data_IF_559382392846
#
_entry.id   IF_559382392846
#
_cell.length_a   1.000
_cell.length_b   1.000
_cell.length_c   1.000
_cell.angle_alpha   90.00
_cell.angle_beta   90.00
_cell.angle_gamma   90.00
#
_symmetry.space_group_name_H-M   'P 1'
#
loop_
_entity.id
_entity.type
_entity.pdbx_description
1 polymer ?
#
# COMPACT_ATOMS: atom_id res chain seq x y z
N UNK A 1 21.19 16.30 -3.96
CA UNK A 1 20.56 15.32 -3.70
C UNK A 1 18.70 15.61 -3.54
N UNK A 2 17.95 15.31 -3.95
CA UNK A 2 16.43 15.76 -3.93
C UNK A 2 15.79 14.87 -2.38
N UNK A 3 15.04 15.57 -1.63
CA UNK A 3 14.67 15.72 -0.58
C UNK A 3 13.82 14.15 -0.68
N UNK A 4 14.12 13.14 -0.16
CA UNK A 4 12.77 12.13 0.10
C UNK A 4 11.97 12.16 0.77
N UNK A 5 10.84 12.75 0.70
CA UNK A 5 9.44 12.64 1.11
C UNK A 5 9.15 11.54 1.65
N UNK A 6 9.39 10.94 3.05
CA UNK A 6 9.12 10.02 3.86
C UNK A 6 7.91 10.36 4.19
N UNK A 7 7.30 8.92 4.21
CA UNK A 7 5.95 9.73 5.37
C UNK A 7 5.96 9.16 6.69
N UNK A 8 5.15 9.53 7.84
CA UNK A 8 5.43 9.60 9.05
C UNK A 8 4.78 7.99 10.15
N UNK A 9 5.63 7.56 10.94
CA UNK A 9 4.75 7.14 11.62
C UNK A 9 3.28 6.72 11.39
N UNK A 10 2.82 8.13 12.14
CA UNK A 10 1.15 8.08 12.17
C UNK A 10 0.48 7.94 10.34
N UNK A 11 1.14 8.44 9.79
CA UNK A 11 0.57 8.23 8.55
C UNK A 11 0.36 6.87 8.20
N UNK A 12 1.58 6.45 8.44
CA UNK A 12 1.57 4.66 7.91
C UNK A 12 1.20 3.93 8.85
N UNK A 13 0.72 4.25 9.95
CA UNK A 13 -1.15 3.43 10.75
C UNK A 13 -1.77 3.82 10.15
N UNK A 14 -2.00 4.82 10.03
CA UNK A 14 -3.68 5.81 9.14
C UNK A 14 -3.72 4.49 8.29
N UNK A 15 -2.50 4.44 7.38
CA UNK A 15 -3.23 3.99 6.24
C UNK A 15 -3.21 2.52 5.82
N UNK A 16 -2.54 1.58 7.39
CA UNK A 16 -2.87 0.34 7.35
C UNK A 16 -4.34 -0.03 8.31
N UNK A 17 -4.57 1.06 8.97
CA UNK A 17 -5.93 1.13 9.40
C UNK A 17 -7.29 1.12 8.28
N UNK A 18 -6.77 2.14 7.19
CA UNK A 18 -8.01 2.22 6.14
C UNK A 18 -7.78 0.51 5.60
N UNK A 19 -6.68 0.32 5.50
CA UNK A 19 -6.53 -1.28 4.44
C UNK A 19 -7.03 -2.13 5.73
N UNK A 20 -7.46 -2.57 6.91
CA UNK A 20 -8.06 -3.44 7.56
C UNK A 20 -6.90 -4.10 7.61
N UNK A 21 -5.64 -3.66 7.83
CA UNK A 21 -4.60 -4.14 8.07
C UNK A 21 -4.29 -5.10 6.80
N UNK A 22 -4.80 -4.97 5.73
CA UNK A 22 -3.96 -5.69 4.35
C UNK A 22 -3.03 -5.45 3.49
N UNK A 23 -2.40 -5.78 2.61
CA UNK A 23 -1.81 -5.76 2.18
C UNK A 23 -2.90 -5.13 0.85
N UNK A 24 -2.18 -3.40 0.68
CA UNK A 24 -2.97 -3.22 -0.74
C UNK A 24 -3.17 -3.31 -2.06
N UNK A 25 -2.40 -3.99 -1.95
CA UNK A 25 -2.24 -4.89 -3.68
C UNK A 25 -2.83 -6.85 -3.54
N UNK A 26 -2.44 -7.04 -2.59
CA UNK A 26 -2.38 -8.89 -2.47
C UNK A 26 -3.56 -9.20 -1.31
N UNK A 27 -4.16 -7.97 -1.01
CA UNK A 27 -5.06 -8.57 0.16
C UNK A 27 -4.53 -9.28 1.17
N UNK A 28 -3.45 -9.80 1.57
CA UNK A 28 -2.94 -10.31 2.71
C UNK A 28 -2.82 -9.91 3.90
N UNK A 29 -3.04 -10.61 5.10
CA UNK A 29 -2.63 -9.71 6.29
C UNK A 29 -1.48 -9.26 6.65
N UNK A 30 -1.44 -8.10 7.29
CA UNK A 30 -0.50 -7.41 7.87
C UNK A 30 -0.72 -6.86 9.06
N UNK A 31 0.15 -7.85 9.83
CA UNK A 31 -0.19 -7.55 11.60
C UNK A 31 0.53 -6.44 12.02
N UNK A 32 2.10 -6.30 11.56
CA UNK A 32 2.40 -4.78 12.01
C UNK A 32 3.44 -4.21 10.91
N UNK A 33 3.53 -2.75 11.09
CA UNK A 33 4.64 -2.63 9.84
C UNK A 33 6.49 -2.83 9.83
N UNK A 34 6.71 -2.95 8.83
CA UNK A 34 8.38 -2.96 8.71
C UNK A 34 8.32 -4.67 9.12
N UNK A 35 9.88 -5.11 9.44
CA UNK A 35 10.11 -6.57 9.70
C UNK A 35 9.31 -7.25 11.05
N UNK A 36 8.78 -6.16 11.82
CA UNK A 36 7.76 -6.76 12.92
C UNK A 36 6.24 -7.46 12.32
N UNK A 37 6.04 -7.24 11.07
CA UNK A 37 4.87 -7.86 10.27
C UNK A 37 5.52 -9.58 9.70
N UNK A 38 6.41 -9.79 9.64
CA UNK A 38 6.77 -11.09 9.34
C UNK A 38 5.78 -11.89 10.41
N UNK A 39 6.00 -11.67 11.33
CA UNK A 39 5.52 -12.90 12.39
C UNK A 39 3.82 -12.97 12.05
N UNK A 40 3.65 -12.08 11.15
CA UNK A 40 1.64 -12.33 10.99
C UNK A 40 1.51 -12.40 9.44
N UNK A 41 2.67 -12.28 8.64
CA UNK A 41 2.13 -12.27 6.87
C UNK A 41 2.58 -13.71 6.81
N UNK A 42 1.69 -14.41 5.46
CA UNK A 42 1.48 -15.64 5.63
C UNK A 42 3.43 -16.12 5.09
N UNK A 43 3.55 -15.74 4.37
CA UNK A 43 4.57 -16.08 4.07
C UNK A 43 6.33 -15.10 4.66
N UNK A 44 6.16 -14.73 5.40
CA UNK A 44 7.25 -14.68 6.35
C UNK A 44 7.56 -13.04 6.03
N UNK A 45 6.86 -12.07 5.45
CA UNK A 45 7.36 -10.99 4.70
C UNK A 45 6.83 -9.69 5.52
N UNK A 46 7.98 -8.91 5.76
CA UNK A 46 8.00 -7.23 6.27
C UNK A 46 6.54 -6.44 5.21
N UNK A 47 6.26 -5.51 5.97
CA UNK A 47 5.18 -4.39 5.12
C UNK A 47 5.96 -3.45 5.16
N UNK A 48 5.76 -2.38 4.15
CA UNK A 48 6.05 -1.07 3.94
C UNK A 48 5.47 -0.18 2.86
N UNK A 49 5.49 1.14 3.26
CA UNK A 49 4.56 2.02 2.65
C UNK A 49 5.35 2.77 1.16
N UNK A 50 4.19 3.06 0.67
CA UNK A 50 4.36 3.45 -0.82
C UNK A 50 3.62 4.65 -1.20
N UNK A 51 4.31 5.46 -1.87
CA UNK A 51 3.41 6.41 -2.58
C UNK A 51 2.82 6.05 -3.69
N UNK A 52 1.29 6.06 -3.57
CA UNK A 52 0.18 5.74 -5.01
C UNK A 52 0.88 6.41 -6.09
N UNK A 53 0.82 7.85 -6.14
CA UNK A 53 1.77 8.68 -6.94
C UNK A 53 3.07 9.38 -6.35
N UNK A 54 4.26 8.41 -7.31
CA UNK A 54 5.43 8.89 -6.76
C UNK A 54 5.84 10.26 -6.64
N UNK A 55 6.52 10.76 -5.75
CA UNK A 55 7.04 12.24 -5.46
C UNK A 55 7.71 13.16 -6.53
N UNK A 56 8.19 12.27 -7.39
CA UNK A 56 8.48 13.20 -8.71
C UNK A 56 7.47 13.68 -9.71
N UNK A 57 6.49 12.81 -9.43
CA UNK A 57 5.30 13.58 -10.19
C UNK A 57 4.14 13.92 -9.22
N UNK A 58 4.39 14.72 -8.32
CA UNK A 58 4.05 15.58 -7.53
C UNK A 58 3.13 14.78 -6.27
N UNK A 59 3.07 13.53 -6.14
CA UNK A 59 3.51 13.03 -4.65
C UNK A 59 3.67 13.54 -3.97
N UNK A 60 2.87 13.61 -2.59
CA UNK A 60 3.07 14.29 -1.65
C UNK A 60 2.98 13.25 -0.90
N UNK A 61 3.48 12.93 0.92
CA UNK A 61 3.26 12.69 2.35
C UNK A 61 1.54 12.86 2.72
N UNK A 62 0.96 13.04 1.80
CA UNK A 62 -0.56 13.17 2.80
C UNK A 62 -1.14 11.41 2.57
N UNK A 63 -1.90 10.95 3.83
CA UNK A 63 -2.59 9.99 3.89
C UNK A 63 -2.93 9.41 2.34
N UNK A 64 -3.69 9.92 1.76
CA UNK A 64 -4.34 9.69 0.95
C UNK A 64 -3.66 9.19 -0.49
N UNK A 65 -2.17 9.45 -0.39
CA UNK A 65 -1.05 9.08 -1.21
C UNK A 65 -0.01 7.93 -1.10
N UNK A 66 -0.87 7.44 0.43
CA UNK A 66 0.29 6.21 1.01
C UNK A 66 -0.51 5.18 1.18
N UNK A 67 -0.07 3.89 0.64
CA UNK A 67 -0.23 2.38 1.17
C UNK A 67 0.35 1.31 1.52
N UNK A 68 0.02 0.56 2.45
CA UNK A 68 0.89 -0.43 2.99
C UNK A 68 0.89 -1.70 2.14
N UNK A 69 2.18 -2.02 1.59
CA UNK A 69 2.31 -3.27 1.02
C UNK A 69 3.13 -3.98 1.68
N UNK A 70 2.89 -5.78 1.47
CA UNK A 70 4.19 -6.49 1.53
C UNK A 70 5.25 -6.48 1.04
N UNK A 71 6.51 -6.98 1.49
CA UNK A 71 7.87 -6.83 0.39
C UNK A 71 7.81 -7.18 -0.74
N UNK A 72 7.12 -8.40 -1.52
CA UNK A 72 7.12 -8.43 -2.96
C UNK A 72 6.06 -8.28 -3.38
N UNK A 73 5.06 -7.80 -2.86
CA UNK A 73 4.17 -6.22 -3.80
C UNK A 73 4.71 -4.97 -3.71
N UNK A 74 5.50 -4.81 -2.55
CA UNK A 74 6.28 -3.55 -2.55
C UNK A 74 7.10 -3.49 -3.62
N UNK A 75 7.98 -4.37 -3.37
CA UNK A 75 9.05 -4.98 -5.16
C UNK A 75 8.59 -5.05 -5.77
N UNK A 76 7.32 -5.46 -6.43
CA UNK A 76 7.02 -5.85 -7.62
C UNK A 76 6.15 -4.53 -8.20
N UNK A 77 5.98 -3.33 -7.41
CA UNK A 77 5.36 -1.80 -7.19
C UNK A 77 6.01 -1.38 -7.68
N UNK A 78 7.64 -1.56 -7.37
CA UNK A 78 8.92 -0.97 -8.29
C UNK A 78 9.50 -2.02 -9.46
N UNK A 79 8.83 -2.76 -10.13
CA UNK A 79 9.39 -3.58 -11.59
C UNK A 79 10.17 -4.21 -11.28
N UNK A 80 10.59 -4.86 -9.54
CA UNK A 80 11.43 -5.30 -9.41
C UNK A 80 13.05 -4.11 -9.15
N UNK A 81 12.73 -3.11 -8.52
CA UNK A 81 13.31 -2.21 -7.63
C UNK A 81 14.24 -1.27 -8.57
N UNK A 82 13.13 -1.71 -10.26
CA UNK A 82 13.14 -0.23 -11.24
C UNK A 82 12.29 0.65 -10.43
N UNK A 83 12.78 2.32 -10.10
CA UNK A 83 11.80 3.48 -10.09
C UNK A 83 10.90 3.42 -11.89
N UNK A 84 9.96 3.34 -11.99
CA UNK A 84 8.97 3.66 -13.08
C UNK A 84 9.04 5.18 -13.18
N UNK A 85 9.78 5.99 -14.20
CA UNK A 85 9.75 7.53 -14.48
C UNK A 85 8.23 7.94 -15.21
N UNK A 86 7.70 6.57 -15.59
CA UNK A 86 6.27 6.81 -16.70
C UNK A 86 5.07 6.60 -15.27
N UNK A 87 4.37 7.42 -14.82
CA UNK A 87 3.55 7.58 -13.97
C UNK A 87 2.42 6.15 -14.34
N UNK A 88 2.17 5.40 -13.48
CA UNK A 88 0.77 4.56 -12.91
C UNK A 88 0.25 5.60 -12.13
N UNK A 89 -0.85 6.06 -12.48
CA UNK A 89 -1.86 6.47 -11.91
C UNK A 89 -2.59 5.68 -11.08
N UNK A 90 -1.56 4.83 -9.67
CA UNK A 90 -2.72 4.19 -8.89
C UNK A 90 -4.16 4.29 -9.10
N UNK A 91 -5.00 3.72 -9.93
CA UNK A 91 -6.42 3.32 -9.97
C UNK A 91 -6.70 2.37 -8.99
N UNK A 92 -8.21 2.24 -8.23
CA UNK A 92 -8.63 1.51 -7.90
C UNK A 92 -8.38 0.08 -8.11
N UNK A 93 -7.87 -0.27 -9.63
CA UNK A 93 -7.45 -1.58 -10.11
C UNK A 93 -6.01 -1.92 -9.95
N UNK A 94 -5.25 -1.08 -9.62
CA UNK A 94 -3.90 -1.30 -8.83
C UNK A 94 -3.88 -1.71 -7.39
N UNK A 95 -4.49 -1.11 -6.45
CA UNK A 95 -4.67 -1.54 -5.07
C UNK A 95 -6.10 -1.73 -4.58
N UNK A 96 -6.49 -3.00 -4.81
CA UNK A 96 -8.20 -3.08 -5.04
C UNK A 96 -8.41 -3.33 -3.42
N UNK A 97 -7.28 -3.39 -2.51
CA UNK A 97 -7.50 -3.58 -0.80
C UNK A 97 -7.63 -2.19 -0.60
N UNK A 98 -7.19 -1.29 -1.40
CA UNK A 98 -6.60 0.35 -0.80
C UNK A 98 -7.80 0.47 0.39
N UNK A 99 -8.93 0.03 0.80
CA UNK A 99 -9.73 0.47 1.40
C UNK A 99 -10.21 -0.74 2.55
N UNK A 100 -9.49 -1.88 2.62
CA UNK A 100 -9.59 -3.29 3.04
C UNK A 100 -10.42 -4.21 2.14
N UNK A 101 -11.04 -4.63 2.86
CA UNK A 101 -12.01 -5.84 2.14
C UNK A 101 -13.49 -5.54 1.14
N UNK A 102 -14.16 -4.39 1.06
CA UNK A 102 -15.32 -3.87 0.92
C UNK A 102 -15.12 -3.83 -0.32
N UNK A 103 -15.15 -4.67 -1.21
CA UNK A 103 -15.71 -4.83 -2.66
C UNK A 103 -16.62 -6.14 -3.22
N UNK A 104 -16.78 -7.19 -2.34
CA UNK A 104 -17.31 -8.29 -2.36
C UNK A 104 -18.76 -7.87 -1.73
N UNK A 105 -19.09 -7.40 -1.23
CA UNK A 105 -19.95 -7.55 -0.60
C UNK A 105 -21.31 -6.16 -0.65
N UNK A 106 -21.15 -5.33 -1.69
CA UNK A 106 -21.43 -4.57 -2.24
C UNK A 106 -23.10 -4.89 -3.40
N UNK A 107 -22.92 -6.34 -3.73
CA UNK A 107 -23.84 -7.08 -5.26
C UNK A 107 -25.20 -7.69 -3.73
N UNK A 108 -25.39 -7.27 -2.70
CA UNK A 108 -26.25 -7.98 -2.06
C UNK A 108 -27.58 -7.24 -1.51
N UNK A 109 -27.73 -6.52 -2.21
CA UNK A 109 -28.98 -5.54 -1.50
C UNK A 109 -29.68 -4.93 -3.04
N UNK A 110 -30.04 -5.55 -3.92
CA UNK A 110 -31.45 -5.46 -4.82
C UNK A 110 -31.94 -6.45 -5.22
N UNK A 111 -32.69 -6.49 -4.08
CA UNK A 111 -34.36 -7.36 -3.90
C UNK A 111 -35.31 -6.73 -4.37
#
# INVERSE_FOLDING_TARGET
>A
MPYIQQFTEATKRQALLRQENQCASCGEQIGELGQLGRKAHKYGEGAHAHHVTHIQQGGTNALSNCVILCESCHYSAHEGGYYRSKAVRADESTYPHYYGSLREDREATVG
#
